data_IF_526753417838
#
_entry.id   IF_526753417838
#
_cell.length_a   1.000
_cell.length_b   1.000
_cell.length_c   1.000
_cell.angle_alpha   90.00
_cell.angle_beta   90.00
_cell.angle_gamma   90.00
#
_symmetry.space_group_name_H-M   'P 1'
#
loop_
_entity.id
_entity.type
_entity.pdbx_description
1 polymer ?
#
# COMPACT_ATOMS: atom_id res chain seq x y z
N UNK A 1 4.77 20.05 17.40
CA UNK A 1 4.96 20.55 15.91
C UNK A 1 4.91 19.14 15.38
N UNK A 2 4.07 18.49 14.74
CA UNK A 2 4.82 16.80 13.62
C UNK A 2 3.76 17.44 12.69
N UNK A 3 4.48 18.62 11.97
CA UNK A 3 3.44 18.78 10.32
C UNK A 3 4.31 17.75 9.61
N UNK A 4 4.23 16.27 9.33
CA UNK A 4 4.56 15.44 8.01
C UNK A 4 4.24 15.69 6.78
N UNK A 5 4.80 16.95 6.20
CA UNK A 5 4.42 17.22 4.85
C UNK A 5 5.12 16.24 4.41
N UNK A 6 4.67 15.10 3.85
CA UNK A 6 5.13 13.86 3.09
C UNK A 6 5.92 14.09 1.96
N UNK A 7 6.96 14.08 1.61
CA UNK A 7 8.00 14.36 0.63
C UNK A 7 6.98 13.76 -0.68
N UNK A 8 6.99 13.81 -1.76
CA UNK A 8 6.15 13.58 -2.60
C UNK A 8 6.56 12.27 -3.21
N UNK A 9 5.78 11.36 -2.93
CA UNK A 9 5.85 10.12 -3.62
C UNK A 9 6.68 9.23 -4.68
N UNK A 10 7.92 8.74 -4.70
CA UNK A 10 8.36 8.26 -6.02
C UNK A 10 7.08 6.69 -5.95
N UNK A 11 7.09 6.99 -7.36
CA UNK A 11 6.05 5.53 -8.05
C UNK A 11 7.26 4.35 -8.22
N UNK A 12 6.95 3.58 -6.97
CA UNK A 12 7.99 2.32 -7.43
C UNK A 12 6.61 1.00 -7.95
N UNK A 13 7.52 0.47 -8.39
CA UNK A 13 6.51 -1.46 -8.87
C UNK A 13 5.70 -1.69 -7.83
N UNK A 14 6.96 -2.00 -7.08
CA UNK A 14 5.94 -2.54 -5.42
C UNK A 14 5.05 -1.35 -4.58
N UNK A 15 4.86 -0.30 -4.43
CA UNK A 15 4.03 0.75 -4.75
C UNK A 15 2.78 0.51 -5.28
N UNK A 16 3.06 0.95 -6.27
CA UNK A 16 1.67 0.55 -7.22
C UNK A 16 0.93 -0.44 -7.56
N UNK A 17 1.69 -1.57 -7.02
CA UNK A 17 1.22 -3.18 -7.08
C UNK A 17 -0.11 -3.17 -5.76
N UNK A 18 0.50 -2.57 -4.78
CA UNK A 18 -0.15 -2.29 -3.36
C UNK A 18 -1.59 -1.35 -3.66
N UNK A 19 -1.61 -0.58 -4.69
CA UNK A 19 -2.70 0.59 -4.89
C UNK A 19 -3.55 -0.45 -5.77
N UNK A 20 -2.97 -0.90 -6.71
CA UNK A 20 -3.80 -1.48 -7.62
C UNK A 20 -5.02 -2.59 -6.95
N UNK A 21 -3.46 -3.62 -5.91
CA UNK A 21 -4.81 -4.28 -5.34
C UNK A 21 -5.72 -3.91 -4.35
N UNK A 22 -5.60 -3.04 -3.97
CA UNK A 22 -6.31 -2.18 -3.12
C UNK A 22 -7.88 -1.98 -3.82
N UNK A 23 -7.24 -1.32 -4.81
CA UNK A 23 -8.57 -0.46 -5.87
C UNK A 23 -9.16 -2.42 -6.52
N UNK A 24 -9.21 -3.26 -6.42
CA UNK A 24 -9.77 -4.71 -6.92
C UNK A 24 -10.64 -4.95 -6.02
N UNK A 25 -10.52 -4.19 -5.14
CA UNK A 25 -11.24 -4.87 -3.64
C UNK A 25 -12.58 -3.49 -3.46
N UNK A 26 -13.89 -4.30 -3.25
CA UNK A 26 -15.08 -2.64 -3.66
C UNK A 26 -15.25 -2.73 -2.10
N UNK A 27 -14.60 -3.01 -0.80
CA UNK A 27 -14.94 -3.24 0.41
C UNK A 27 -13.70 -3.16 1.41
N UNK A 28 -13.43 -2.88 2.92
CA UNK A 28 -12.82 -2.80 3.37
C UNK A 28 -11.28 -3.85 3.36
N UNK A 29 -10.43 -4.26 3.31
CA UNK A 29 -9.52 -5.43 3.54
C UNK A 29 -8.20 -4.85 4.46
N UNK A 30 -7.88 -5.68 5.33
CA UNK A 30 -6.56 -6.01 6.06
C UNK A 30 -5.59 -6.03 5.40
N UNK A 31 -4.25 -5.51 5.67
CA UNK A 31 -3.22 -5.15 5.04
C UNK A 31 -2.46 -6.73 4.70
N UNK A 32 -3.26 -7.55 5.40
CA UNK A 32 -2.72 -9.06 5.38
C UNK A 32 -3.34 -9.74 3.93
N UNK A 33 -4.95 -9.10 3.72
CA UNK A 33 -5.20 -9.59 2.48
C UNK A 33 -4.86 -9.24 1.41
N UNK A 34 -4.62 -7.72 1.27
CA UNK A 34 -3.94 -6.96 0.43
C UNK A 34 -2.34 -8.05 0.02
N UNK A 35 -1.60 -8.39 1.40
CA UNK A 35 -0.32 -9.00 0.83
C UNK A 35 -0.59 -10.22 0.26
N UNK A 36 -1.81 -11.20 0.82
CA UNK A 36 -2.04 -12.41 0.50
C UNK A 36 -2.31 -12.18 -0.92
N UNK A 37 -3.42 -11.40 -1.41
CA UNK A 37 -3.45 -11.21 -3.12
C UNK A 37 -2.41 -11.32 -3.72
N UNK A 38 -1.35 -9.92 -3.11
CA UNK A 38 -0.24 -9.38 -4.21
C UNK A 38 0.84 -10.94 -4.17
N UNK A 39 1.02 -11.76 -2.86
CA UNK A 39 1.82 -13.22 -3.45
C UNK A 39 0.57 -13.89 -4.33
N UNK A 40 -0.64 -14.30 -4.03
CA UNK A 40 -1.33 -14.60 -5.68
C UNK A 40 -1.13 -14.88 -6.78
N UNK A 41 -0.85 -12.87 -6.97
CA UNK A 41 -0.28 -11.90 -8.20
C UNK A 41 0.82 -12.46 -8.71
N UNK A 42 1.91 -13.49 -7.80
CA UNK A 42 3.32 -13.38 -7.93
C UNK A 42 4.40 -12.03 -7.76
N UNK A 43 3.49 -10.84 -7.05
CA UNK A 43 4.21 -9.72 -6.84
C UNK A 43 5.22 -9.88 -5.48
N UNK A 44 6.36 -9.52 -5.44
CA UNK A 44 7.16 -9.86 -4.61
C UNK A 44 7.04 -8.34 -3.61
N UNK A 45 6.08 -8.00 -3.05
CA UNK A 45 5.59 -6.92 -1.97
C UNK A 45 5.47 -7.77 -0.68
N UNK A 46 6.47 -7.51 -0.11
CA UNK A 46 6.47 -8.03 1.98
C UNK A 46 5.30 -6.95 2.20
N UNK A 47 4.64 -7.55 3.87
CA UNK A 47 3.89 -6.87 4.32
C UNK A 47 4.24 -5.17 4.87
N UNK A 48 5.49 -5.81 5.50
CA UNK A 48 6.15 -4.01 6.00
C UNK A 48 5.91 -3.11 4.96
N UNK A 49 5.79 -3.40 3.54
CA UNK A 49 5.65 -2.77 2.42
C UNK A 49 4.52 -2.37 2.48
N UNK A 50 3.94 -2.95 2.49
CA UNK A 50 2.16 -2.61 2.57
C UNK A 50 1.55 -2.09 3.80
N UNK A 51 2.18 -1.94 4.85
CA UNK A 51 2.02 -0.78 6.14
C UNK A 51 2.35 0.04 5.64
N UNK A 52 3.62 0.09 5.24
CA UNK A 52 4.25 1.50 5.27
C UNK A 52 3.76 2.65 4.11
N UNK A 53 2.96 1.52 2.76
CA UNK A 53 2.20 2.24 1.66
C UNK A 53 1.18 3.38 2.23
N UNK A 54 0.29 2.00 2.92
CA UNK A 54 -1.25 2.61 3.44
C UNK A 54 -1.05 3.65 4.20
N UNK A 55 0.26 3.63 5.83
CA UNK A 55 0.30 4.32 6.62
C UNK A 55 0.26 5.85 5.55
N UNK A 56 1.22 5.52 4.58
CA UNK A 56 1.26 7.30 3.86
C UNK A 56 0.12 7.99 3.42
N UNK A 57 -0.21 6.62 2.62
CA UNK A 57 -1.73 6.98 1.88
C UNK A 57 -2.94 7.47 3.64
N UNK A 58 -2.78 6.81 3.97
CA UNK A 58 -4.06 7.75 5.12
C UNK A 58 -3.51 9.07 5.70
N UNK A 59 -2.05 9.34 5.78
CA UNK A 59 -2.03 10.63 6.35
C UNK A 59 -1.21 11.49 5.27
N UNK A 60 -1.90 11.00 4.05
CA UNK A 60 -1.74 12.13 2.66
C UNK A 60 -3.27 12.62 2.25
N UNK A 61 -4.39 12.74 3.13
CA UNK A 61 -5.50 12.87 2.95
C UNK A 61 -6.06 14.03 4.65
#
# INVERSE_FOLDING_TARGET
MTSTEGAPMRPTKQRLAVVEAMASFDDFRSAQEIHDLLGRRGEPVGLATVYRTLQRLAGAG
#
